data_IF_496093318226
#
_entry.id   IF_496093318226
#
_cell.length_a   1.000
_cell.length_b   1.000
_cell.length_c   1.000
_cell.angle_alpha   90.00
_cell.angle_beta   90.00
_cell.angle_gamma   90.00
#
_symmetry.space_group_name_H-M   'P 1'
#
loop_
_entity.id
_entity.type
_entity.pdbx_description
1 polymer ?
#
# COMPACT_ATOMS: atom_id res chain seq x y z
N UNK A 1 -20.66 6.21 -21.95
CA UNK A 1 -19.77 5.37 -20.69
C UNK A 1 -19.34 7.11 -19.94
N UNK A 2 -20.38 7.38 -19.00
CA UNK A 2 -20.29 8.35 -18.39
C UNK A 2 -19.30 8.57 -17.63
N UNK A 3 -18.37 9.52 -17.30
CA UNK A 3 -16.96 9.70 -16.93
C UNK A 3 -17.65 10.23 -15.90
N UNK A 4 -17.75 9.86 -14.29
CA UNK A 4 -17.81 10.66 -13.22
C UNK A 4 -16.91 11.60 -13.08
N UNK A 5 -16.48 12.92 -13.50
CA UNK A 5 -15.27 13.44 -12.67
C UNK A 5 -15.79 14.11 -11.43
N UNK A 6 -15.79 13.67 -9.95
CA UNK A 6 -15.67 14.15 -9.27
C UNK A 6 -14.50 15.10 -9.04
N UNK A 7 -14.55 16.56 -9.30
CA UNK A 7 -13.63 17.41 -9.18
C UNK A 7 -13.69 17.28 -7.38
N UNK A 8 -11.96 16.43 -6.99
CA UNK A 8 -11.85 16.78 -5.80
C UNK A 8 -12.30 15.25 -5.05
N UNK A 9 -12.03 14.12 -5.08
CA UNK A 9 -12.74 13.17 -4.80
C UNK A 9 -12.23 13.05 -2.87
N UNK A 10 -13.18 13.18 -1.98
CA UNK A 10 -13.06 13.10 -0.90
C UNK A 10 -12.71 11.61 -0.22
N UNK A 11 -11.42 11.43 0.57
CA UNK A 11 -11.48 9.78 0.86
C UNK A 11 -11.41 10.71 2.65
N UNK A 12 -12.84 9.56 3.33
CA UNK A 12 -12.73 9.41 4.53
C UNK A 12 -11.99 7.83 5.04
N UNK A 13 -10.66 8.28 6.16
CA UNK A 13 -10.13 7.04 6.13
C UNK A 13 -10.30 6.88 7.73
N UNK A 14 -9.89 5.85 8.25
CA UNK A 14 -9.97 5.68 9.84
C UNK A 14 -8.93 4.79 10.04
N UNK A 15 -8.19 4.63 10.77
CA UNK A 15 -7.16 3.59 10.96
C UNK A 15 -6.81 3.66 12.49
N UNK A 16 -6.25 2.40 12.85
CA UNK A 16 -5.37 1.44 13.40
C UNK A 16 -4.18 1.57 13.74
N UNK A 17 -3.43 2.27 14.08
CA UNK A 17 -1.48 1.74 13.96
C UNK A 17 -1.18 1.36 15.36
N UNK A 18 -0.97 0.06 15.03
CA UNK A 18 -0.62 -0.81 15.70
C UNK A 18 1.19 -1.24 15.47
N UNK A 19 1.76 -1.47 16.40
CA UNK A 19 3.53 -2.53 16.64
C UNK A 19 3.76 -3.16 15.61
N UNK A 20 2.64 -3.93 15.45
CA UNK A 20 2.78 -5.02 14.39
C UNK A 20 1.94 -5.00 12.92
N UNK A 21 1.15 -4.15 12.89
CA UNK A 21 0.48 -4.37 11.60
C UNK A 21 -0.82 -3.22 11.63
N UNK A 22 -1.14 -2.18 10.41
CA UNK A 22 -1.82 -1.02 10.74
C UNK A 22 -3.06 -1.85 10.25
N UNK A 23 -4.13 -1.20 10.65
CA UNK A 23 -5.61 -1.30 9.60
C UNK A 23 -6.42 -0.17 9.52
N UNK A 24 -7.12 -0.35 8.21
CA UNK A 24 -7.36 0.88 7.73
C UNK A 24 -8.53 0.65 7.01
N UNK A 25 -9.87 1.45 7.18
CA UNK A 25 -11.05 1.53 6.70
C UNK A 25 -11.22 2.84 5.95
N UNK A 26 -11.48 2.54 4.60
CA UNK A 26 -11.59 3.87 3.86
C UNK A 26 -12.96 4.07 2.79
N UNK A 27 -13.47 5.13 2.23
CA UNK A 27 -14.67 5.45 1.97
C UNK A 27 -14.75 6.19 0.66
N UNK A 28 -14.32 6.10 -0.53
CA UNK A 28 -14.61 6.98 -1.35
C UNK A 28 -16.10 7.18 -2.05
N UNK A 29 -17.00 6.38 -1.73
CA UNK A 29 -18.54 6.36 -2.14
C UNK A 29 -19.29 6.29 -0.75
N UNK A 30 -20.48 7.29 -0.76
CA UNK A 30 -21.51 7.04 0.75
C UNK A 30 -21.66 5.32 0.45
N UNK A 31 -22.37 4.66 1.60
CA UNK A 31 -22.63 3.46 1.81
C UNK A 31 -21.25 2.39 1.88
N UNK A 32 -20.27 2.31 1.11
CA UNK A 32 -18.90 1.85 1.38
C UNK A 32 -18.15 2.23 2.59
N UNK A 33 -17.46 0.67 2.91
CA UNK A 33 -16.36 0.69 3.95
C UNK A 33 -15.77 -0.20 3.20
N UNK A 34 -14.09 0.12 2.63
CA UNK A 34 -13.45 -0.54 2.15
C UNK A 34 -12.20 -1.53 3.37
N UNK A 35 -11.88 -2.41 3.72
CA UNK A 35 -10.79 -2.77 4.80
C UNK A 35 -9.57 -2.63 4.63
N UNK A 36 -8.49 -2.45 4.40
CA UNK A 36 -7.29 -2.51 4.47
C UNK A 36 -6.09 -3.08 5.52
N UNK A 37 -6.13 -4.23 5.40
CA UNK A 37 -4.84 -4.61 6.72
C UNK A 37 -3.47 -4.61 6.04
N UNK A 38 -2.78 -3.74 6.62
CA UNK A 38 -0.83 -3.41 6.32
C UNK A 38 -0.08 -4.14 7.25
N UNK A 39 1.00 -5.18 7.01
CA UNK A 39 1.96 -5.79 8.20
C UNK A 39 2.77 -4.06 8.65
N UNK A 40 3.09 -4.07 9.79
CA UNK A 40 3.93 -2.83 9.80
C UNK A 40 5.78 -3.08 9.22
N UNK A 41 6.02 -3.82 8.32
CA UNK A 41 7.40 -4.10 8.17
C UNK A 41 7.32 -3.02 7.21
N UNK A 42 8.23 -2.91 7.44
CA UNK A 42 9.56 -1.77 6.09
C UNK A 42 10.77 -1.93 5.54
N UNK A 43 11.15 -2.38 4.79
CA UNK A 43 11.58 -2.54 3.83
C UNK A 43 12.81 -1.12 2.97
N UNK A 44 13.64 -0.61 3.27
CA UNK A 44 14.28 0.34 2.77
C UNK A 44 15.64 0.02 1.99
N UNK A 45 16.10 0.92 1.11
CA UNK A 45 17.32 1.18 -0.13
C UNK A 45 17.24 0.22 -0.79
N UNK A 46 15.49 -0.34 -1.64
CA UNK A 46 15.30 -0.39 -2.35
C UNK A 46 15.61 0.19 -3.71
N UNK A 47 16.26 -0.12 -4.70
CA UNK A 47 16.40 0.46 -6.00
C UNK A 47 15.31 0.25 -7.02
N UNK A 48 15.37 0.74 -8.14
CA UNK A 48 14.68 0.51 -9.16
C UNK A 48 14.28 -0.63 -9.70
N UNK A 49 15.76 -1.65 -9.55
CA UNK A 49 15.45 -2.88 -10.23
C UNK A 49 14.54 -3.70 -9.54
N UNK A 50 14.20 -3.47 -8.20
CA UNK A 50 13.40 -4.06 -7.24
C UNK A 50 12.07 -4.09 -7.65
N UNK A 51 11.57 -3.53 -8.42
CA UNK A 51 9.97 -2.48 -8.63
C UNK A 51 9.47 -4.21 -9.99
N UNK A 52 9.77 -4.60 -10.44
CA UNK A 52 9.51 -5.78 -11.28
C UNK A 52 9.03 -7.02 -9.86
N UNK A 53 9.97 -6.90 -9.35
CA UNK A 53 9.11 -8.11 -8.32
C UNK A 53 8.41 -7.99 -7.19
N UNK A 54 8.14 -6.42 -6.68
CA UNK A 54 7.23 -6.40 -6.13
C UNK A 54 6.01 -5.89 -6.98
N UNK A 55 5.59 -5.67 -7.81
CA UNK A 55 4.47 -6.21 -8.57
C UNK A 55 3.44 -7.05 -8.80
N UNK A 56 4.22 -8.50 -8.57
CA UNK A 56 3.94 -9.92 -8.10
C UNK A 56 3.02 -10.29 -7.05
N UNK A 57 2.23 -9.27 -6.45
CA UNK A 57 1.30 -9.82 -5.50
C UNK A 57 0.06 -9.56 -5.92
N UNK A 58 -0.80 -11.04 -5.13
CA UNK A 58 -2.63 -10.68 -5.49
C UNK A 58 -3.19 -9.51 -5.06
N UNK A 59 -2.91 -9.05 -3.80
CA UNK A 59 -3.42 -7.77 -3.81
C UNK A 59 -2.64 -6.61 -3.68
N UNK A 60 -3.46 -5.87 -3.69
CA UNK A 60 -2.43 -4.32 -3.74
C UNK A 60 -1.96 -4.12 -2.65
N UNK A 61 -2.41 -4.41 -1.80
CA UNK A 61 -1.75 -4.35 0.04
C UNK A 61 -0.38 -4.82 0.26
N UNK A 62 -0.30 -6.13 -0.58
CA UNK A 62 1.26 -6.66 -0.07
C UNK A 62 2.45 -6.48 -0.80
N UNK A 63 1.92 -5.78 -1.78
CA UNK A 63 3.06 -4.73 -2.50
C UNK A 63 3.18 -3.45 -2.30
N UNK A 64 2.54 -2.75 -1.41
CA UNK A 64 2.41 -1.23 -1.71
C UNK A 64 3.89 -0.81 -1.30
N UNK A 65 4.14 0.12 -2.00
CA UNK A 65 5.56 0.88 -2.11
C UNK A 65 5.50 2.01 -2.59
N UNK A 66 6.05 3.03 -2.00
CA UNK A 66 6.34 4.42 -2.31
C UNK A 66 8.02 4.97 -2.69
N UNK A 67 7.83 5.68 -3.61
CA UNK A 67 9.37 6.07 -3.76
C UNK A 67 9.36 7.71 -2.93
N UNK A 68 10.26 7.74 -2.44
CA UNK A 68 10.76 8.66 -1.72
C UNK A 68 12.20 9.62 -2.59
N UNK A 69 12.26 10.25 -3.42
CA UNK A 69 13.74 11.17 -3.73
C UNK A 69 13.97 9.86 -4.70
N UNK A 70 15.03 9.00 -4.49
CA UNK A 70 16.12 8.20 -4.97
C UNK A 70 15.66 6.65 -4.20
N UNK A 71 14.94 6.43 -3.03
CA UNK A 71 14.95 5.20 -2.43
C UNK A 71 13.41 5.26 -2.55
N UNK A 72 13.49 3.29 -2.62
CA UNK A 72 12.11 3.09 -2.76
C UNK A 72 11.92 2.44 -1.01
N UNK A 73 10.53 2.88 -0.80
CA UNK A 73 10.16 2.12 0.89
C UNK A 73 8.70 1.33 0.55
N UNK A 74 9.40 -0.21 1.05
CA UNK A 74 8.24 -0.98 0.48
C UNK A 74 7.68 -1.42 1.84
N UNK A 75 6.39 -0.66 1.89
CA UNK A 75 5.56 -0.72 3.36
C UNK A 75 4.56 -2.21 2.80
N UNK A 76 4.97 -3.31 3.74
CA UNK A 76 3.89 -4.87 3.69
C UNK A 76 5.49 -6.01 4.00
N UNK A 77 4.09 -7.12 4.29
CA UNK A 77 4.84 -8.47 4.29
C UNK A 77 5.54 -8.88 2.89
N UNK A 78 6.71 -8.36 2.20
CA UNK A 78 6.85 -9.80 1.10
C UNK A 78 6.94 -11.53 1.83
N UNK A 79 6.11 -11.82 1.98
CA UNK A 79 6.11 -13.25 1.92
C UNK A 79 7.19 -14.19 0.75
N UNK A 80 8.64 -13.51 0.65
CA UNK A 80 9.29 -13.63 -0.26
C UNK A 80 10.77 -13.62 -0.01
N UNK A 81 11.50 -14.03 0.94
CA UNK A 81 13.05 -13.98 0.78
C UNK A 81 13.46 -12.53 0.25
N UNK A 82 14.09 -11.79 1.40
CA UNK A 82 15.32 -10.78 1.13
C UNK A 82 15.92 -11.07 0.23
N UNK A 83 16.51 -10.02 -0.98
CA UNK A 83 16.59 -10.53 -1.97
C UNK A 83 18.74 -10.69 -1.55
N UNK A 84 18.92 -10.24 -0.29
CA UNK A 84 20.57 -10.68 -0.32
C UNK A 84 20.30 -11.78 0.75
N UNK A 85 19.38 -12.65 1.17
CA UNK A 85 19.31 -13.53 2.34
C UNK A 85 19.52 -15.02 1.52
#
# INVERSE_FOLDING_TARGET
MTQLTEENPTIYLAGDMGASASKFFYRVHTGQTVPIWMTSAISTNLTNNALPTLSMSRRPQDSAWLQIDDEIVLVSSINGRHPNA
#
